data_IF_000005623579
#
_entry.id   IF_000005623579
#
_cell.length_a   1.000
_cell.length_b   1.000
_cell.length_c   1.000
_cell.angle_alpha   90.00
_cell.angle_beta   90.00
_cell.angle_gamma   90.00
#
_symmetry.space_group_name_H-M   'P 1'
#
loop_
_entity.id
_entity.type
_entity.pdbx_description
1 polymer ?
#
# COMPACT_ATOMS: atom_id res chain seq x y z
N UNK A 1 -6.00 -16.60 7.12
CA UNK A 1 -6.56 -17.66 6.27
C UNK A 1 -8.16 -18.02 6.96
N UNK A 2 -8.14 -18.01 7.66
CA UNK A 2 -9.74 -18.60 8.51
C UNK A 2 -11.11 -17.55 7.99
N UNK A 3 -10.54 -16.28 7.42
CA UNK A 3 -12.02 -15.11 7.37
C UNK A 3 -11.97 -15.55 5.72
N UNK A 4 -11.22 -15.53 5.32
CA UNK A 4 -11.84 -15.87 3.80
C UNK A 4 -12.55 -16.99 3.47
N UNK A 5 -12.36 -18.31 3.81
CA UNK A 5 -12.65 -19.52 4.49
C UNK A 5 -14.22 -19.66 4.67
N UNK A 6 -14.48 -18.49 5.81
CA UNK A 6 -15.74 -18.89 6.54
C UNK A 6 -16.64 -17.62 5.72
N UNK A 7 -16.01 -17.15 4.77
CA UNK A 7 -16.88 -16.18 3.44
C UNK A 7 -16.64 -16.47 2.20
N UNK A 8 -16.23 -18.24 1.93
CA UNK A 8 -16.13 -19.03 0.47
C UNK A 8 -15.49 -18.10 -0.64
N UNK A 9 -14.67 -17.21 -0.07
CA UNK A 9 -14.47 -16.01 -0.57
C UNK A 9 -12.83 -16.60 -1.57
N UNK A 10 -12.29 -16.28 -2.60
CA UNK A 10 -10.75 -16.58 -3.40
C UNK A 10 -9.99 -15.53 -2.93
N UNK A 11 -8.70 -15.15 -2.74
CA UNK A 11 -7.85 -14.00 -2.98
C UNK A 11 -6.89 -14.92 -4.15
N UNK A 12 -6.07 -14.13 -4.75
CA UNK A 12 -4.94 -13.80 -5.44
C UNK A 12 -4.24 -13.86 -5.16
N UNK A 13 -4.17 -12.61 -4.91
CA UNK A 13 -3.00 -12.12 -4.12
C UNK A 13 -2.96 -11.27 -2.94
N UNK A 14 -2.39 -10.84 -2.34
CA UNK A 14 -2.29 -10.00 -1.05
C UNK A 14 -1.61 -9.00 -1.40
N UNK A 15 -2.42 -7.26 -1.64
CA UNK A 15 -1.30 -6.24 -1.54
C UNK A 15 -1.12 -5.49 0.31
N UNK A 16 0.06 -5.51 0.67
CA UNK A 16 0.71 -5.00 1.84
C UNK A 16 1.38 -3.71 1.51
N UNK A 17 0.81 -2.95 2.09
CA UNK A 17 1.37 -1.53 2.57
C UNK A 17 2.48 -1.60 3.30
N UNK A 18 2.48 -2.95 4.57
CA UNK A 18 2.88 -2.65 5.51
C UNK A 18 3.30 -1.69 6.59
N UNK A 19 3.53 -1.33 7.58
CA UNK A 19 3.78 -0.45 8.62
C UNK A 19 4.72 0.33 8.31
N UNK A 20 4.35 2.17 8.01
CA UNK A 20 5.85 3.13 8.11
C UNK A 20 6.04 3.01 9.50
N UNK A 21 7.11 3.31 9.24
CA UNK A 21 8.34 3.44 10.39
C UNK A 21 9.09 5.29 9.79
N UNK A 22 9.69 4.80 8.77
CA UNK A 22 10.79 5.97 8.50
C UNK A 22 10.14 6.57 7.00
N UNK A 23 9.78 7.96 7.08
CA UNK A 23 9.26 8.46 5.89
C UNK A 23 10.29 9.74 5.86
N UNK A 24 11.26 9.55 4.69
CA UNK A 24 12.31 10.81 4.43
C UNK A 24 12.50 10.76 3.04
N UNK A 25 11.55 11.25 2.01
CA UNK A 25 11.84 11.25 1.02
C UNK A 25 12.79 11.93 0.70
N UNK A 26 13.04 13.28 1.35
CA UNK A 26 14.01 14.47 1.56
C UNK A 26 15.55 13.84 1.31
N UNK A 27 15.91 12.63 2.35
CA UNK A 27 17.02 12.04 2.11
C UNK A 27 17.00 10.59 1.27
N UNK A 28 16.25 10.39 0.34
CA UNK A 28 16.16 9.44 -0.44
C UNK A 28 15.56 8.26 0.19
N UNK A 29 14.71 8.23 0.86
CA UNK A 29 14.22 6.90 1.76
C UNK A 29 13.19 6.76 2.57
N UNK A 30 12.11 5.46 2.31
CA UNK A 30 11.15 5.15 3.33
C UNK A 30 11.07 4.02 3.71
N UNK A 31 10.74 3.35 4.88
CA UNK A 31 10.61 2.26 5.62
C UNK A 31 9.26 1.86 5.66
N UNK A 32 8.85 0.66 5.19
CA UNK A 32 7.37 -0.29 5.64
C UNK A 32 8.11 -1.58 6.17
N UNK A 33 7.82 -1.38 7.71
CA UNK A 33 7.58 -3.04 8.13
C UNK A 33 6.95 -3.73 8.02
N UNK A 34 6.99 -5.14 7.76
CA UNK A 34 6.14 -6.06 6.98
C UNK A 34 6.78 -6.81 6.17
N UNK A 35 7.43 -7.88 6.36
CA UNK A 35 8.27 -8.97 5.44
C UNK A 35 7.09 -9.63 4.57
N UNK A 36 7.12 -8.94 3.00
CA UNK A 36 6.50 -9.70 2.31
C UNK A 36 6.03 -11.60 1.79
N UNK A 37 7.40 -11.69 2.11
CA UNK A 37 7.96 -13.40 2.05
C UNK A 37 7.21 -13.87 3.24
N UNK A 38 7.35 -13.41 4.69
CA UNK A 38 6.98 -14.02 5.76
C UNK A 38 5.31 -14.08 5.68
N UNK A 39 5.23 -13.25 5.37
CA UNK A 39 3.41 -13.07 4.70
C UNK A 39 2.61 -13.45 3.52
N UNK A 40 3.69 -13.82 2.81
CA UNK A 40 3.29 -15.30 1.43
C UNK A 40 3.40 -16.67 2.11
N UNK A 41 4.58 -16.93 2.88
CA UNK A 41 4.69 -18.10 3.40
C UNK A 41 3.75 -18.20 4.46
N UNK A 42 3.22 -17.21 5.34
CA UNK A 42 1.56 -17.17 6.08
C UNK A 42 0.84 -17.40 5.27
N UNK A 43 0.54 -17.07 4.70
CA UNK A 43 -0.94 -17.15 3.76
C UNK A 43 -1.30 -17.67 2.64
N UNK A 44 -0.20 -18.67 2.36
CA UNK A 44 -0.02 -19.55 0.79
C UNK A 44 -0.48 -18.64 -0.26
N UNK A 45 -0.43 -17.10 -0.17
CA UNK A 45 -0.70 -16.16 -1.57
C UNK A 45 0.76 -15.18 -1.97
N UNK A 46 0.47 -14.90 -3.61
CA UNK A 46 1.44 -14.26 -3.34
C UNK A 46 1.13 -12.67 -3.09
N UNK A 47 2.37 -11.88 -2.33
CA UNK A 47 2.46 -11.34 -1.55
C UNK A 47 2.99 -9.59 -2.46
N UNK A 48 2.64 -8.38 -2.73
CA UNK A 48 2.45 -7.45 -3.39
C UNK A 48 2.90 -6.33 -2.57
N UNK A 49 4.00 -5.72 -2.51
CA UNK A 49 4.40 -5.18 -1.08
C UNK A 49 5.71 -4.36 -1.73
N UNK A 50 5.71 -3.16 -1.21
CA UNK A 50 6.59 -1.94 -0.78
C UNK A 50 6.67 -0.96 -2.19
N UNK A 51 5.44 -0.78 -1.91
CA UNK A 51 4.58 0.11 -3.09
C UNK A 51 5.68 1.43 -3.29
N UNK A 52 6.33 2.22 -1.98
CA UNK A 52 6.49 3.57 -2.42
C UNK A 52 7.88 3.41 -2.95
N UNK A 53 9.09 2.66 -2.35
CA UNK A 53 10.51 2.34 -2.24
C UNK A 53 10.73 3.08 -3.47
N UNK A 54 9.84 2.47 -4.49
CA UNK A 54 10.16 2.96 -6.42
C UNK A 54 9.92 4.01 -6.42
N UNK A 55 9.19 4.70 -6.14
CA UNK A 55 9.36 5.80 -6.01
C UNK A 55 10.04 7.15 -5.66
N UNK A 56 10.29 6.88 -4.48
CA UNK A 56 11.13 7.95 -3.98
C UNK A 56 12.71 6.98 -4.15
N UNK A 57 12.94 6.03 -5.09
CA UNK A 57 14.11 6.05 -5.61
C UNK A 57 14.23 6.95 -6.96
N UNK A 58 13.25 6.97 -7.78
CA UNK A 58 12.87 7.79 -8.50
C UNK A 58 12.86 9.48 -8.47
N UNK A 59 12.88 9.51 -7.24
CA UNK A 59 12.65 11.15 -6.44
C UNK A 59 11.97 11.48 -6.51
N UNK A 60 10.76 10.86 -6.45
CA UNK A 60 9.21 11.38 -5.94
C UNK A 60 9.33 10.93 -4.24
N UNK A 61 7.67 11.20 -4.19
CA UNK A 61 7.63 11.29 -2.49
C UNK A 61 7.35 10.08 -2.19
N UNK A 62 6.68 9.08 -2.63
CA UNK A 62 6.46 7.91 -2.14
C UNK A 62 5.42 8.27 -1.54
N UNK A 63 4.31 8.84 -1.62
CA UNK A 63 3.27 9.49 -0.99
C UNK A 63 2.98 10.65 -1.48
N UNK A 64 0.81 10.93 -1.93
CA UNK A 64 0.20 10.08 -1.56
C UNK A 64 0.07 9.03 -2.98
N UNK A 65 -0.05 7.49 -2.77
CA UNK A 65 -0.14 6.38 -3.64
C UNK A 65 -1.59 6.77 -4.69
N UNK A 66 -2.58 6.82 -3.49
CA UNK A 66 -4.02 7.01 -4.02
C UNK A 66 -4.36 7.39 -4.87
N UNK A 67 -4.03 8.47 -5.49
CA UNK A 67 -4.91 9.58 -6.44
C UNK A 67 -5.19 9.16 -7.77
N UNK A 68 -4.49 8.24 -8.41
CA UNK A 68 -4.47 7.42 -9.48
C UNK A 68 -6.11 6.32 -9.01
N UNK A 69 -5.89 5.34 -8.23
CA UNK A 69 -7.09 5.32 -7.54
C UNK A 69 -8.19 6.18 -7.39
N UNK A 70 -8.65 7.32 -6.61
CA UNK A 70 -8.99 8.68 -6.49
C UNK A 70 -9.66 8.47 -8.03
N UNK A 71 -9.02 9.26 -8.84
CA UNK A 71 -9.21 9.02 -10.80
C UNK A 71 -10.46 8.33 -11.05
N UNK A 72 -9.56 7.04 -10.82
CA UNK A 72 -10.52 5.60 -11.13
C UNK A 72 -11.85 5.52 -10.74
N UNK A 73 -11.50 5.76 -9.22
CA UNK A 73 -12.50 4.86 -8.72
C UNK A 73 -13.73 6.23 -8.54
N UNK A 74 -13.60 7.42 -8.35
CA UNK A 74 -14.33 8.98 -7.63
C UNK A 74 -13.79 9.84 -8.93
N UNK A 75 -13.67 9.88 -10.33
CA UNK A 75 -13.33 10.98 -11.27
C UNK A 75 -14.53 11.99 -11.19
N UNK A 76 -15.91 11.79 -11.26
CA UNK A 76 -16.83 12.13 -10.68
C UNK A 76 -16.67 13.77 -9.42
N UNK A 77 -15.59 13.67 -8.54
CA UNK A 77 -15.49 14.54 -7.62
C UNK A 77 -14.32 15.27 -8.14
N UNK A 78 -14.38 16.70 -7.88
CA UNK A 78 -13.01 17.25 -7.95
C UNK A 78 -12.32 16.95 -7.55
N UNK A 79 -12.14 16.73 -6.21
CA UNK A 79 -11.33 16.29 -4.78
C UNK A 79 -11.60 15.10 -3.74
N UNK A 80 -10.98 14.17 -3.87
CA UNK A 80 -10.90 13.34 -2.40
C UNK A 80 -10.06 14.13 -1.50
N UNK A 81 -10.68 13.83 -0.35
CA UNK A 81 -9.86 14.41 1.05
C UNK A 81 -9.90 12.64 1.96
N UNK A 82 -8.18 12.36 2.17
CA UNK A 82 -8.00 11.58 3.29
C UNK A 82 -8.12 12.47 4.56
N UNK A 83 -8.83 11.72 5.34
CA UNK A 83 -8.78 12.24 7.02
C UNK A 83 -8.04 11.33 7.88
N UNK A 84 -6.94 11.07 7.81
CA UNK A 84 -5.96 10.15 8.89
C UNK A 84 -5.33 10.82 9.52
N UNK A 85 -3.58 10.01 10.30
CA UNK A 85 -2.78 10.82 11.06
C UNK A 85 -2.01 11.97 10.19
N UNK A 86 -2.00 12.20 9.18
CA UNK A 86 -1.52 13.40 8.10
C UNK A 86 -2.63 13.39 7.09
N UNK A 87 -3.38 14.57 6.90
CA UNK A 87 -4.04 14.40 5.76
C UNK A 87 -3.68 15.11 4.65
N UNK A 88 -4.42 14.08 3.36
CA UNK A 88 -4.08 13.79 1.72
C UNK A 88 -4.67 14.15 0.81
#
# INVERSE_FOLDING_TARGET
KNWLQTKGLTCDAIASHGHTVHHRPDQGYTFQLGAGQSLSNASAKEVICDFRSQDVAMGGQGAPLVPIGDELLFGTYGFCLNLGGICN
#
